data_IF_969983518119
#
_entry.id   IF_969983518119
#
_cell.length_a   1.000
_cell.length_b   1.000
_cell.length_c   1.000
_cell.angle_alpha   90.00
_cell.angle_beta   90.00
_cell.angle_gamma   90.00
#
_symmetry.space_group_name_H-M   'P 1'
#
loop_
_entity.id
_entity.type
_entity.pdbx_description
1 polymer ?
#
# COMPACT_ATOMS: atom_id res chain seq x y z
N UNK A 1 15.39 -13.77 25.98
CA UNK A 1 16.11 -14.04 25.35
C UNK A 1 15.83 -15.13 24.21
N UNK A 2 15.95 -14.91 22.69
CA UNK A 2 16.06 -16.26 22.05
C UNK A 2 16.47 -17.72 21.95
N UNK A 3 15.91 -18.68 22.56
CA UNK A 3 16.68 -19.68 22.71
C UNK A 3 17.83 -19.98 21.86
N UNK A 4 17.57 -20.30 20.48
CA UNK A 4 18.44 -20.24 19.38
C UNK A 4 19.04 -19.62 19.13
N UNK A 5 19.48 -18.73 19.55
CA UNK A 5 20.42 -17.36 19.68
C UNK A 5 21.50 -17.83 20.82
N UNK A 6 21.22 -17.65 21.73
CA UNK A 6 21.89 -18.48 22.91
C UNK A 6 22.29 -19.76 22.13
N UNK A 7 22.28 -21.17 21.41
CA UNK A 7 22.63 -22.47 21.49
C UNK A 7 23.72 -21.86 20.29
N UNK A 8 23.77 -21.02 19.36
CA UNK A 8 24.44 -21.26 17.98
C UNK A 8 25.41 -19.95 18.59
N UNK A 9 25.45 -19.57 19.77
CA UNK A 9 26.14 -18.03 19.96
C UNK A 9 27.69 -17.99 19.30
N UNK A 10 28.19 -18.81 19.08
CA UNK A 10 29.37 -19.37 18.79
C UNK A 10 29.52 -19.31 17.36
N UNK A 11 28.56 -19.59 16.36
CA UNK A 11 28.27 -19.87 14.93
C UNK A 11 27.67 -18.23 15.06
N UNK A 12 27.24 -17.09 15.70
CA UNK A 12 26.12 -16.37 14.94
C UNK A 12 27.26 -14.90 14.85
N UNK A 13 27.95 -14.64 13.86
CA UNK A 13 28.88 -13.32 13.91
C UNK A 13 27.79 -11.97 14.11
N UNK A 14 26.45 -12.14 13.95
CA UNK A 14 25.85 -11.09 14.26
C UNK A 14 24.35 -10.77 14.32
N UNK A 15 23.41 -10.10 15.24
CA UNK A 15 21.69 -10.59 14.74
C UNK A 15 21.36 -9.16 14.23
N UNK A 16 20.81 -9.67 13.13
CA UNK A 16 19.81 -8.29 12.22
C UNK A 16 18.50 -8.26 12.63
N UNK A 17 17.79 -7.00 12.64
CA UNK A 17 16.16 -7.38 13.11
C UNK A 17 15.85 -6.25 12.19
N UNK A 18 14.67 -6.88 11.11
CA UNK A 18 14.17 -6.06 10.78
C UNK A 18 11.99 -6.71 10.42
N UNK A 19 11.53 -5.89 9.80
CA UNK A 19 10.06 -5.68 9.72
C UNK A 19 10.06 -6.76 8.69
N UNK A 20 9.07 -7.93 8.26
CA UNK A 20 8.98 -8.76 7.31
C UNK A 20 8.02 -8.40 6.56
N UNK A 21 7.06 -7.73 7.20
CA UNK A 21 5.69 -7.05 5.76
C UNK A 21 5.55 -5.89 6.70
N UNK A 22 5.58 -4.35 5.62
CA UNK A 22 5.03 -3.48 6.79
C UNK A 22 3.98 -3.37 4.96
N UNK A 23 2.65 -2.57 5.76
CA UNK A 23 1.55 -2.34 4.92
C UNK A 23 1.16 -1.05 5.70
N UNK A 24 1.10 -0.15 5.20
CA UNK A 24 0.69 1.48 5.22
C UNK A 24 -0.63 1.41 4.88
N UNK A 25 -1.65 1.95 5.40
CA UNK A 25 -3.08 1.99 4.67
C UNK A 25 -3.72 3.26 4.94
N UNK A 26 -3.98 4.42 3.88
CA UNK A 26 -4.64 5.37 3.52
C UNK A 26 -5.95 5.11 4.10
N UNK A 27 -6.45 6.20 4.79
CA UNK A 27 -8.06 5.94 4.97
C UNK A 27 -9.01 7.80 4.79
N UNK A 28 -9.59 7.88 4.01
CA UNK A 28 -10.31 9.77 4.01
C UNK A 28 -11.03 9.85 5.60
N UNK A 29 -10.59 10.58 6.61
CA UNK A 29 -11.48 10.71 7.96
C UNK A 29 -13.01 10.64 7.75
N UNK A 30 -13.17 11.99 6.37
CA UNK A 30 -14.49 12.69 6.69
C UNK A 30 -15.01 11.46 5.61
N UNK A 31 -15.21 10.34 5.37
CA UNK A 31 -15.68 9.13 4.33
C UNK A 31 -15.19 7.97 5.14
N UNK A 32 -14.49 7.73 5.94
CA UNK A 32 -13.96 6.74 5.69
C UNK A 32 -14.81 5.58 7.04
N UNK A 33 -15.78 5.97 7.53
CA UNK A 33 -17.07 5.29 8.56
C UNK A 33 -18.43 5.49 7.89
N UNK A 34 -19.74 5.15 8.22
CA UNK A 34 -21.00 5.71 7.84
C UNK A 34 -21.41 6.65 8.28
N UNK A 35 -21.04 6.80 9.60
CA UNK A 35 -21.48 8.40 9.81
C UNK A 35 -20.86 9.70 9.51
N UNK A 36 -19.83 9.83 9.60
CA UNK A 36 -18.63 10.64 8.80
C UNK A 36 -18.92 10.62 7.47
N UNK A 37 -19.15 9.36 6.51
CA UNK A 37 -19.75 9.23 4.97
C UNK A 37 -21.38 10.71 5.26
N UNK A 38 -22.43 10.28 6.09
CA UNK A 38 -23.53 10.79 6.11
C UNK A 38 -23.28 12.38 6.19
N UNK A 39 -22.66 12.73 7.23
CA UNK A 39 -22.41 14.08 7.79
C UNK A 39 -21.39 15.05 6.69
N UNK A 40 -20.59 13.89 5.87
CA UNK A 40 -19.87 14.87 4.57
C UNK A 40 -21.09 14.70 3.45
N UNK A 41 -21.66 13.91 3.11
CA UNK A 41 -22.91 14.55 2.01
C UNK A 41 -23.69 15.22 2.63
N UNK A 42 -24.14 15.32 3.59
CA UNK A 42 -25.70 16.38 3.94
C UNK A 42 -24.19 17.90 4.11
N UNK A 43 -23.60 17.96 4.52
CA UNK A 43 -22.60 19.18 4.42
C UNK A 43 -22.54 19.20 3.10
N UNK A 44 -22.36 18.53 2.24
CA UNK A 44 -22.41 18.87 0.46
C UNK A 44 -24.02 18.81 -0.21
N UNK A 45 -24.96 19.20 0.66
CA UNK A 45 -25.99 19.44 0.30
C UNK A 45 -26.97 18.00 -0.58
N UNK A 46 -25.61 16.78 -0.12
CA UNK A 46 -26.71 15.47 -1.13
C UNK A 46 -26.99 14.46 -0.26
N UNK A 47 -28.35 14.07 -0.45
CA UNK A 47 -29.17 13.00 -0.30
C UNK A 47 -28.42 11.46 0.12
N UNK A 48 -28.62 11.24 0.90
CA UNK A 48 -27.83 9.47 1.45
C UNK A 48 -28.08 8.60 0.27
N UNK A 49 -29.56 8.53 -0.56
CA UNK A 49 -29.64 7.86 -1.46
C UNK A 49 -28.80 8.14 -2.54
N UNK A 50 -28.81 9.32 -2.72
CA UNK A 50 -27.46 10.25 -4.03
C UNK A 50 -26.16 9.82 -4.15
N UNK A 51 -25.92 8.83 -2.89
CA UNK A 51 -24.19 8.64 -2.76
C UNK A 51 -23.94 7.93 -3.88
N UNK A 52 -24.31 6.84 -4.23
CA UNK A 52 -23.89 5.87 -5.70
C UNK A 52 -23.49 6.92 -6.61
N UNK A 53 -24.73 7.90 -7.38
CA UNK A 53 -24.68 8.74 -8.16
C UNK A 53 -23.21 10.09 -8.10
N UNK A 54 -22.93 10.42 -6.56
CA UNK A 54 -21.85 10.74 -6.37
C UNK A 54 -20.50 10.14 -6.31
N UNK A 55 -20.68 8.70 -5.63
CA UNK A 55 -19.41 8.50 -5.86
C UNK A 55 -18.70 7.67 -7.38
N UNK A 56 -19.87 7.57 -8.05
CA UNK A 56 -19.70 7.24 -9.95
C UNK A 56 -18.54 7.90 -10.13
N UNK A 57 -18.46 9.45 -10.06
CA UNK A 57 -17.84 10.38 -11.15
C UNK A 57 -16.36 9.62 -10.20
N UNK A 58 -16.18 9.96 -8.99
CA UNK A 58 -14.44 9.96 -8.63
C UNK A 58 -14.01 8.14 -8.64
N UNK A 59 -14.53 7.40 -9.09
CA UNK A 59 -14.74 6.04 -9.53
C UNK A 59 -14.10 6.20 -10.68
N UNK A 60 -14.50 6.99 -11.44
CA UNK A 60 -14.70 7.02 -13.42
C UNK A 60 -13.19 8.05 -13.41
N UNK A 61 -13.09 9.25 -12.51
CA UNK A 61 -11.71 9.69 -12.42
C UNK A 61 -10.45 8.71 -12.05
N UNK A 62 -10.61 7.91 -10.61
CA UNK A 62 -9.52 6.95 -10.66
C UNK A 62 -9.11 6.54 -12.01
N UNK A 63 -10.14 5.57 -12.26
CA UNK A 63 -9.67 4.96 -13.49
C UNK A 63 -8.77 5.65 -14.74
N UNK A 64 -9.62 6.58 -15.18
CA UNK A 64 -8.82 7.49 -15.98
C UNK A 64 -7.24 7.73 -16.23
N UNK A 65 -7.15 8.33 -14.10
CA UNK A 65 -5.91 8.74 -13.68
C UNK A 65 -4.47 7.30 -13.48
N UNK A 66 -5.96 6.07 -13.66
CA UNK A 66 -5.03 4.94 -13.65
C UNK A 66 -4.47 4.27 -15.08
N UNK A 67 -5.39 4.60 -16.20
CA UNK A 67 -5.02 4.68 -17.25
C UNK A 67 -4.03 5.90 -18.24
N UNK A 68 -4.36 6.76 -17.75
CA UNK A 68 -2.86 8.31 -17.87
C UNK A 68 -1.73 7.40 -17.39
N UNK A 69 -1.17 7.09 -15.94
CA UNK A 69 -0.30 6.41 -15.25
C UNK A 69 0.41 5.48 -16.43
N UNK A 70 -0.84 4.28 -16.67
CA UNK A 70 -0.17 3.15 -17.88
C UNK A 70 0.65 3.68 -19.31
N UNK A 71 -0.08 5.00 -19.62
CA UNK A 71 0.16 5.21 -20.61
C UNK A 71 1.43 6.33 -20.64
N UNK A 72 1.57 7.06 -20.35
CA UNK A 72 2.82 8.00 -19.72
C UNK A 72 4.20 7.27 -18.84
N UNK A 73 3.69 6.15 -18.62
CA UNK A 73 5.15 4.95 -18.44
C UNK A 73 4.91 3.37 -19.78
N UNK A 74 4.34 3.95 -20.51
CA UNK A 74 4.31 2.90 -21.80
C UNK A 74 3.86 1.55 -21.68
N UNK A 75 3.27 0.98 -20.03
CA UNK A 75 2.78 0.14 -19.77
C UNK A 75 1.21 -0.52 -20.24
N UNK A 76 1.18 -1.18 -19.98
CA UNK A 76 -0.43 -1.72 -20.20
C UNK A 76 -1.22 -2.16 -19.07
N UNK A 77 -2.26 -1.64 -18.64
CA UNK A 77 -2.76 -2.57 -17.52
C UNK A 77 -3.34 -3.75 -17.50
N UNK A 78 -2.82 -4.39 -16.83
CA UNK A 78 -3.15 -6.45 -17.36
C UNK A 78 -4.35 -6.69 -16.10
N UNK A 79 -5.61 -7.19 -16.73
CA UNK A 79 -6.95 -7.00 -15.78
C UNK A 79 -7.08 -8.89 -15.72
N UNK A 80 -6.67 -8.65 -14.06
CA UNK A 80 -6.76 -9.93 -13.68
C UNK A 80 -8.25 -10.92 -13.75
N UNK A 81 -8.37 -11.65 -14.48
CA UNK A 81 -9.94 -12.36 -14.58
C UNK A 81 -10.45 -13.50 -13.66
N UNK A 82 -9.06 -14.15 -13.18
CA UNK A 82 -9.48 -15.36 -12.09
C UNK A 82 -8.16 -15.18 -10.98
N UNK A 83 -8.89 -14.75 -10.05
CA UNK A 83 -8.09 -14.73 -8.27
C UNK A 83 -7.57 -16.14 -8.21
N UNK A 84 -8.06 -17.45 -8.49
CA UNK A 84 -7.92 -18.56 -7.42
C UNK A 84 -6.90 -19.26 -8.09
N UNK A 85 -6.24 -18.91 -9.56
CA UNK A 85 -5.33 -19.30 -9.88
C UNK A 85 -3.85 -18.56 -10.05
N UNK A 86 -4.28 -17.05 -10.12
CA UNK A 86 -2.87 -16.06 -10.31
C UNK A 86 -2.70 -15.58 -9.04
N UNK A 87 -1.21 -15.73 -9.23
CA UNK A 87 -0.31 -15.35 -8.13
C UNK A 87 0.16 -13.84 -8.63
N UNK A 88 0.10 -12.99 -8.49
CA UNK A 88 0.41 -11.47 -8.78
C UNK A 88 1.95 -11.27 -8.57
N UNK A 89 2.52 -11.76 -7.42
CA UNK A 89 3.99 -11.70 -6.82
C UNK A 89 4.46 -12.92 -7.79
N UNK A 90 4.28 -13.71 -8.86
CA UNK A 90 5.38 -14.41 -9.59
C UNK A 90 5.13 -13.87 -10.91
N UNK A 91 4.07 -13.31 -11.45
CA UNK A 91 3.96 -12.73 -12.07
C UNK A 91 5.10 -11.62 -12.25
N UNK A 92 4.86 -10.66 -11.42
CA UNK A 92 5.86 -9.32 -10.76
C UNK A 92 7.09 -10.14 -10.87
N UNK A 93 7.37 -11.35 -10.67
CA UNK A 93 9.14 -11.73 -10.49
C UNK A 93 9.23 -12.15 -11.76
N UNK A 94 8.99 -12.38 -12.83
CA UNK A 94 8.95 -12.40 -14.46
C UNK A 94 9.40 -11.55 -14.78
N UNK A 95 8.28 -10.37 -14.70
CA UNK A 95 8.90 -9.14 -15.57
C UNK A 95 9.35 -8.46 -15.29
N UNK A 96 10.27 -8.90 -13.72
CA UNK A 96 11.50 -8.02 -13.25
C UNK A 96 12.50 -9.03 -13.62
N UNK A 97 12.50 -10.08 -14.01
CA UNK A 97 13.88 -11.18 -14.75
C UNK A 97 13.82 -10.59 -16.12
N UNK A 98 12.72 -10.06 -17.13
CA UNK A 98 13.39 -9.44 -18.14
C UNK A 98 13.55 -8.14 -18.01
N UNK A 99 13.18 -7.43 -17.55
CA UNK A 99 13.23 -5.77 -17.24
C UNK A 99 14.46 -5.47 -16.34
N UNK A 100 14.97 -6.25 -15.05
CA UNK A 100 16.16 -6.03 -14.20
C UNK A 100 14.98 -4.88 -13.42
N UNK A 101 16.06 -4.58 -12.24
CA UNK A 101 15.83 -4.41 -10.92
C UNK A 101 16.25 -2.48 -10.46
N UNK A 102 15.97 -2.33 -11.45
CA UNK A 102 15.85 -0.56 -11.62
C UNK A 102 14.89 0.30 -11.09
N UNK A 103 15.04 1.37 -11.05
CA UNK A 103 13.70 1.90 -10.12
C UNK A 103 12.91 2.63 -10.79
N UNK A 104 11.33 2.43 -10.21
CA UNK A 104 10.49 3.05 -11.17
C UNK A 104 9.27 2.09 -11.38
N UNK A 105 7.88 2.56 -12.39
CA UNK A 105 7.09 1.49 -12.15
C UNK A 105 6.99 0.72 -13.35
N UNK A 106 6.80 -0.65 -12.42
CA UNK A 106 6.87 -1.75 -13.07
C UNK A 106 6.26 -2.68 -14.05
N UNK A 107 4.54 -2.54 -12.97
CA UNK A 107 3.44 -3.26 -13.82
C UNK A 107 2.26 -2.62 -12.78
N UNK A 108 0.94 -2.38 -13.81
CA UNK A 108 -0.11 -2.30 -13.33
C UNK A 108 -1.09 -3.52 -13.29
N UNK A 109 -1.56 -4.00 -11.78
CA UNK A 109 -2.43 -4.76 -12.77
C UNK A 109 -3.90 -4.07 -12.12
N UNK A 110 -5.14 -4.80 -12.74
CA UNK A 110 -6.72 -4.57 -12.39
C UNK A 110 -7.14 -6.07 -12.17
N UNK A 111 -7.64 -5.85 -10.59
CA UNK A 111 -8.94 -7.03 -10.14
C UNK A 111 -9.76 -6.27 -9.88
N UNK A 112 -11.16 -7.49 -9.98
CA UNK A 112 -12.00 -7.26 -9.11
C UNK A 112 -12.12 -8.03 -7.37
N UNK A 113 -12.34 -6.97 -6.35
CA UNK A 113 -12.02 -7.90 -5.05
C UNK A 113 -13.10 -7.08 -4.29
N UNK A 114 -13.51 -7.55 -3.28
CA UNK A 114 -14.64 -7.26 -2.32
C UNK A 114 -13.64 -6.26 -1.73
N UNK A 115 -14.43 -4.60 -1.45
CA UNK A 115 -14.49 -3.34 -0.98
C UNK A 115 -15.41 -3.40 -0.13
N UNK A 116 -14.76 -2.47 1.31
CA UNK A 116 -15.77 -1.89 2.11
C UNK A 116 -16.91 -0.75 0.93
N UNK A 117 -17.79 -0.08 1.60
CA UNK A 117 -18.87 0.04 0.52
C UNK A 117 -20.30 1.08 1.80
N UNK A 118 -20.66 1.84 1.85
CA UNK A 118 -22.21 2.19 2.20
C UNK A 118 -23.61 1.36 1.52
N UNK A 119 -23.94 1.10 1.83
CA UNK A 119 -26.00 1.00 1.46
C UNK A 119 -26.43 2.43 2.48
N UNK A 120 -27.88 3.37 1.46
CA UNK A 120 -28.46 3.90 2.57
C UNK A 120 -29.67 2.77 3.00
N UNK A 121 -30.27 3.60 4.23
CA UNK A 121 -31.06 2.44 4.51
C UNK A 121 -32.38 3.67 5.20
N UNK A 122 -33.52 3.36 4.85
CA UNK A 122 -34.87 4.23 5.68
C UNK A 122 -35.29 3.33 6.90
N UNK A 123 -35.02 3.73 7.74
CA UNK A 123 -36.31 3.15 8.80
C UNK A 123 -37.43 3.50 8.75
N UNK A 124 -39.06 2.86 8.55
CA UNK A 124 -39.96 3.23 8.62
C UNK A 124 -40.74 3.88 10.15
N UNK A 125 -39.95 2.67 10.97
CA UNK A 125 -40.63 2.84 12.30
C UNK A 125 -40.09 4.27 13.19
N UNK A 126 -38.64 4.23 13.06
CA UNK A 126 -38.03 5.61 13.61
C UNK A 126 -37.82 6.94 12.80
N UNK A 127 -38.59 6.47 10.91
CA UNK A 127 -38.67 7.76 10.34
C UNK A 127 -37.25 8.08 9.99
N UNK A 128 -36.53 7.34 10.03
CA UNK A 128 -35.09 7.95 10.32
C UNK A 128 -34.50 7.59 8.77
N UNK A 129 -33.23 8.14 8.55
CA UNK A 129 -32.78 7.48 7.47
C UNK A 129 -30.77 7.70 7.54
N UNK A 130 -30.55 6.22 7.64
CA UNK A 130 -28.80 6.24 8.07
C UNK A 130 -28.05 5.73 6.84
N UNK A 131 -27.11 6.00 7.07
CA UNK A 131 -26.00 5.10 5.57
C UNK A 131 -25.81 3.94 6.91
N UNK A 132 -25.44 2.89 6.11
CA UNK A 132 -24.71 1.54 6.84
C UNK A 132 -23.48 0.91 6.23
N UNK A 133 -22.82 0.58 7.17
CA UNK A 133 -21.77 -0.24 6.65
C UNK A 133 -21.88 -1.10 5.80
N UNK A 134 -21.50 -1.93 4.87
CA UNK A 134 -21.73 -3.07 3.66
C UNK A 134 -20.38 -3.73 2.99
N UNK A 135 -20.25 -4.54 2.33
CA UNK A 135 -19.46 -4.88 1.12
C UNK A 135 -19.55 -4.94 0.19
N UNK A 136 -19.03 -4.24 -1.12
CA UNK A 136 -19.50 -4.49 -2.51
C UNK A 136 -18.21 -5.47 -3.45
N UNK A 137 -18.14 -5.20 -4.63
CA UNK A 137 -17.26 -5.25 -5.75
C UNK A 137 -17.00 -4.26 -6.39
N UNK A 138 -15.42 -3.91 -6.27
CA UNK A 138 -15.32 -2.72 -6.74
C UNK A 138 -12.97 -3.62 -7.77
N UNK A 139 -13.21 -2.14 -8.47
CA UNK A 139 -11.99 -2.55 -9.31
C UNK A 139 -11.16 -2.22 -8.31
N UNK A 140 -9.77 -2.85 -8.14
CA UNK A 140 -8.70 -2.79 -7.32
C UNK A 140 -7.09 -2.54 -8.22
N UNK A 141 -6.73 -0.99 -8.61
CA UNK A 141 -5.08 -0.96 -9.33
C UNK A 141 -4.47 -1.51 -8.02
N UNK A 142 -3.31 -2.20 -8.55
CA UNK A 142 -1.87 -2.46 -7.75
C UNK A 142 -0.81 -2.08 -8.88
N UNK A 143 -0.44 -1.08 -8.16
CA UNK A 143 0.89 -0.08 -9.22
C UNK A 143 1.98 -0.93 -8.27
N UNK A 144 2.69 -1.87 -9.18
CA UNK A 144 3.94 -2.18 -8.91
C UNK A 144 5.05 -1.78 -9.14
N UNK A 145 5.55 -1.24 -7.92
CA UNK A 145 7.02 -0.20 -8.70
C UNK A 145 8.17 -0.29 -7.83
N UNK A 146 9.67 -0.36 -8.11
CA UNK A 146 11.00 -0.27 -7.46
C UNK A 146 11.28 0.33 -6.88
N UNK A 147 11.29 1.25 -5.59
CA UNK A 147 11.63 2.21 -4.83
C UNK A 147 13.70 1.98 -5.04
N UNK A 148 14.27 3.10 -5.18
CA UNK A 148 15.70 3.04 -4.78
C UNK A 148 15.97 2.49 -3.03
N UNK A 149 15.39 2.99 -2.33
CA UNK A 149 15.61 2.66 -0.80
C UNK A 149 15.07 1.19 -0.67
N UNK A 150 13.80 1.52 -0.95
CA UNK A 150 12.18 0.28 -0.49
C UNK A 150 12.46 -1.26 -1.00
N UNK A 151 12.80 -1.17 -2.62
CA UNK A 151 13.06 -2.42 -2.86
C UNK A 151 11.83 -2.08 -3.84
N UNK A 152 11.28 -3.75 -4.17
CA UNK A 152 9.73 -4.18 -4.63
C UNK A 152 8.88 -3.57 -4.05
N UNK A 153 8.02 -2.72 -4.14
CA UNK A 153 6.34 -2.44 -3.50
C UNK A 153 5.84 -2.20 -3.99
N UNK A 154 4.32 -2.10 -3.72
CA UNK A 154 3.05 -1.62 -4.48
C UNK A 154 1.68 -1.18 -3.81
N UNK A 155 1.31 -0.38 -4.56
CA UNK A 155 0.40 0.46 -4.06
C UNK A 155 -1.19 -0.01 -4.47
N UNK A 156 -1.58 -0.67 -3.54
CA UNK A 156 -3.50 -1.08 -3.85
C UNK A 156 -4.27 0.06 -3.89
N UNK A 157 -4.70 0.53 -4.66
CA UNK A 157 -5.80 1.78 -4.43
C UNK A 157 -7.48 1.32 -5.24
N UNK A 158 -8.29 0.52 -4.39
CA UNK A 158 -9.82 0.83 -4.46
C UNK A 158 -10.34 2.01 -5.59
N UNK A 159 -11.15 1.19 -6.51
CA UNK A 159 -11.55 2.67 -7.59
C UNK A 159 -13.45 2.66 -6.44
N UNK A 160 -13.79 2.08 -5.58
CA UNK A 160 -14.84 2.64 -4.62
C UNK A 160 -14.68 3.09 -2.74
N UNK A 161 -14.94 4.23 -2.58
CA UNK A 161 -15.58 4.96 -1.41
C UNK A 161 -15.62 3.75 -0.73
N UNK A 162 -14.90 4.01 0.47
CA UNK A 162 -14.15 4.93 1.05
C UNK A 162 -12.81 5.10 0.44
N UNK A 163 -12.50 4.50 -0.55
CA UNK A 163 -11.02 4.52 -1.29
C UNK A 163 -9.59 4.15 -0.08
N UNK A 164 -10.10 3.16 0.33
CA UNK A 164 -8.89 2.53 1.72
C UNK A 164 -7.60 1.98 0.48
N UNK A 165 -6.91 2.96 0.77
CA UNK A 165 -5.58 2.74 -0.24
C UNK A 165 -4.95 2.05 0.99
N UNK A 166 -3.69 1.00 -0.07
CA UNK A 166 -3.21 0.46 0.57
C UNK A 166 -1.31 0.61 0.27
N UNK A 167 -0.44 0.22 1.22
CA UNK A 167 0.89 0.48 0.62
C UNK A 167 1.31 -0.66 1.06
N UNK A 168 2.14 -1.35 0.56
CA UNK A 168 3.36 -2.53 1.14
C UNK A 168 4.73 -2.41 0.67
N UNK A 169 5.11 -2.67 1.17
CA UNK A 169 6.99 -3.14 1.03
C UNK A 169 7.30 -4.25 1.89
N UNK A 170 8.20 -4.48 1.90
CA UNK A 170 9.37 -5.96 2.12
C UNK A 170 10.49 -5.11 3.12
N UNK A 171 10.15 -5.35 4.55
CA UNK A 171 11.47 -4.97 5.06
C UNK A 171 12.41 -5.39 4.65
N UNK A 172 12.84 -7.00 4.54
CA UNK A 172 13.74 -7.42 3.79
C UNK A 172 14.39 -7.27 2.87
N UNK A 173 13.91 -6.67 1.62
CA UNK A 173 14.41 -5.95 0.68
C UNK A 173 14.97 -4.65 0.80
N UNK A 174 14.34 -3.72 1.52
CA UNK A 174 15.35 -2.20 2.26
C UNK A 174 15.96 -2.95 3.02
N UNK A 175 16.65 -3.53 4.35
CA UNK A 175 17.97 -4.37 4.55
C UNK A 175 18.79 -4.61 3.74
N UNK A 176 18.03 -5.79 2.95
CA UNK A 176 19.29 -6.18 1.74
C UNK A 176 20.05 -4.88 0.84
N UNK A 177 19.19 -4.20 0.40
CA UNK A 177 19.56 -2.97 -0.19
C UNK A 177 20.55 -1.88 0.71
N UNK A 178 20.42 -1.38 1.92
CA UNK A 178 21.39 -0.85 2.98
C UNK A 178 22.83 -1.56 2.98
N UNK A 179 22.73 -3.31 3.05
CA UNK A 179 23.80 -3.79 3.62
C UNK A 179 24.64 -3.65 2.17
N UNK A 180 24.09 -3.50 0.78
CA UNK A 180 24.56 -3.84 -0.24
C UNK A 180 25.05 -2.54 -0.07
N UNK A 181 24.61 -1.40 0.10
CA UNK A 181 25.41 0.34 0.30
C UNK A 181 26.61 -0.36 0.84
N UNK A 182 26.44 -0.57 2.05
CA UNK A 182 27.21 -0.24 3.31
C UNK A 182 28.53 -1.43 2.74
N UNK A 183 28.40 -2.75 2.59
CA UNK A 183 29.64 -3.65 2.83
C UNK A 183 29.49 -4.87 1.78
N UNK A 184 29.48 -4.44 0.54
CA UNK A 184 29.61 -5.26 -0.38
C UNK A 184 28.53 -6.77 0.08
N UNK A 185 27.72 -6.76 0.52
CA UNK A 185 27.17 -7.67 1.25
C UNK A 185 25.74 -8.26 0.01
N UNK A 186 26.26 -9.43 -0.42
CA UNK A 186 24.91 -10.18 -1.14
C UNK A 186 24.11 -10.95 -0.55
N UNK A 187 22.65 -10.62 -0.59
CA UNK A 187 21.60 -11.30 -0.26
C UNK A 187 21.77 -12.86 -1.06
N UNK A 188 21.53 -14.12 -0.24
CA UNK A 188 21.30 -15.14 -0.84
C UNK A 188 20.01 -15.47 -0.79
N UNK A 189 19.83 -16.14 -2.16
CA UNK A 189 18.48 -16.58 -2.22
C UNK A 189 17.49 -17.50 -1.70
N UNK A 190 18.16 -17.92 -0.83
CA UNK A 190 17.40 -19.76 -0.31
C UNK A 190 16.67 -19.25 1.10
N UNK A 191 16.77 -18.07 2.00
CA UNK A 191 16.39 -18.04 3.24
C UNK A 191 16.55 -16.77 3.47
N UNK A 192 15.41 -16.05 4.55
CA UNK A 192 15.79 -14.75 4.98
C UNK A 192 17.33 -14.30 5.63
N UNK A 193 18.17 -14.87 4.90
CA UNK A 193 19.73 -15.19 5.99
C UNK A 193 20.82 -14.02 4.44
N UNK A 194 21.53 -13.43 5.13
CA UNK A 194 22.16 -12.65 4.45
C UNK A 194 23.72 -13.18 4.93
N UNK A 195 24.74 -13.35 3.49
CA UNK A 195 26.02 -13.99 3.70
C UNK A 195 26.90 -13.26 3.29
N UNK A 196 28.01 -12.86 3.82
CA UNK A 196 29.19 -12.14 3.42
C UNK A 196 30.18 -12.61 3.39
N UNK A 197 31.11 -12.20 2.95
CA UNK A 197 33.01 -12.70 3.58
C UNK A 197 33.53 -11.39 4.40
N UNK A 198 32.88 -10.30 4.73
CA UNK A 198 32.99 -9.28 5.60
C UNK A 198 31.56 -8.68 6.33
N UNK A 199 31.62 -8.34 7.32
CA UNK A 199 30.39 -8.18 8.06
C UNK A 199 30.54 -6.59 8.73
N UNK A 200 30.40 -5.73 8.59
CA UNK A 200 30.04 -4.63 9.08
C UNK A 200 30.15 -4.74 10.43
N UNK A 201 31.24 -4.26 11.67
CA UNK A 201 31.22 -4.47 12.78
C UNK A 201 30.08 -3.18 13.41
N UNK A 202 29.72 -2.60 12.71
CA UNK A 202 28.53 -1.56 13.08
C UNK A 202 27.08 -2.21 13.59
N UNK A 203 26.30 -1.86 14.11
CA UNK A 203 24.97 -1.95 14.75
C UNK A 203 23.95 -0.66 13.39
N UNK A 204 24.09 -1.33 12.65
CA UNK A 204 23.01 -0.66 11.31
C UNK A 204 21.91 -0.26 12.28
N UNK A 205 21.53 1.26 12.82
CA UNK A 205 20.85 1.82 14.02
C UNK A 205 19.57 1.44 13.11
N UNK A 206 18.84 0.68 13.78
CA UNK A 206 17.39 0.13 13.11
C UNK A 206 16.87 1.47 13.55
N UNK A 207 16.74 2.97 14.03
CA UNK A 207 16.32 4.15 14.10
C UNK A 207 16.01 4.96 13.36
N UNK A 208 16.77 4.35 12.03
CA UNK A 208 16.30 4.77 10.79
C UNK A 208 15.08 4.57 9.98
N UNK A 209 14.05 3.40 10.65
CA UNK A 209 13.30 2.61 10.03
C UNK A 209 12.18 2.90 11.16
N UNK A 210 11.60 4.44 11.65
CA UNK A 210 10.56 4.75 12.25
C UNK A 210 9.46 4.04 10.77
N UNK A 211 8.51 4.21 11.18
CA UNK A 211 7.43 4.39 9.75
C UNK A 211 7.01 5.74 9.90
N UNK A 212 7.63 6.89 10.59
CA UNK A 212 7.64 7.98 10.27
C UNK A 212 8.03 8.23 9.23
N UNK A 213 9.59 7.85 9.13
CA UNK A 213 10.38 8.32 7.94
C UNK A 213 10.61 7.40 6.39
N UNK A 214 10.10 6.04 7.17
CA UNK A 214 9.60 5.66 5.60
C UNK A 214 8.39 5.72 4.81
N UNK A 215 7.59 6.72 5.88
CA UNK A 215 6.14 7.43 5.22
C UNK A 215 6.54 8.83 4.82
N UNK A 216 7.62 9.47 5.38
CA UNK A 216 7.72 10.60 5.02
C UNK A 216 8.53 10.81 3.36
N UNK A 217 10.07 9.80 3.79
CA UNK A 217 10.44 9.62 2.33
C UNK A 217 9.33 8.86 1.05
N UNK A 218 8.79 8.53 1.28
CA UNK A 218 7.67 7.51 0.40
C UNK A 218 6.96 8.70 -0.43
N UNK A 219 6.05 9.68 0.35
CA UNK A 219 4.98 10.52 -0.06
C UNK A 219 6.11 11.47 -0.90
N UNK A 220 7.13 12.17 -0.23
CA UNK A 220 7.54 13.26 -0.97
C UNK A 220 8.26 13.11 -2.69
N UNK A 221 8.48 11.42 -2.66
CA UNK A 221 8.91 10.55 -3.80
C UNK A 221 7.61 10.63 -4.83
N UNK A 222 6.47 10.24 -4.43
CA UNK A 222 5.83 9.42 -5.20
C UNK A 222 4.45 9.71 -5.19
N UNK A 223 4.04 11.04 -4.91
CA UNK A 223 3.03 12.12 -5.07
C UNK A 223 2.13 11.97 -6.45
N UNK A 224 2.69 11.37 -7.66
CA UNK A 224 1.99 11.68 -8.51
C UNK A 224 1.19 9.84 -8.92
N UNK A 225 0.96 9.35 -7.71
CA UNK A 225 -0.09 8.04 -7.27
C UNK A 225 -1.01 8.15 -6.99
N UNK A 226 -1.11 9.58 -6.31
CA UNK A 226 -2.29 10.42 -5.23
C UNK A 226 -2.86 11.10 -6.09
N UNK A 227 -4.23 11.12 -6.09
CA UNK A 227 -5.14 12.58 -6.92
C UNK A 227 -4.54 13.93 -5.79
N UNK A 228 -4.79 14.81 -6.73
CA UNK A 228 -3.94 16.47 -6.43
C UNK A 228 -4.70 16.44 -5.34
N UNK A 229 -5.86 16.55 -4.93
CA UNK A 229 -6.75 17.05 -3.99
C UNK A 229 -7.03 16.83 -2.68
N UNK A 230 -5.77 15.60 -2.38
CA UNK A 230 -5.69 14.64 -1.16
C UNK A 230 -4.86 15.60 -0.65
N UNK A 231 -4.96 15.94 0.42
CA UNK A 231 -4.12 16.55 1.57
C UNK A 231 -3.38 15.10 2.45
N UNK A 232 -2.50 15.16 3.40
CA UNK A 232 -2.19 13.52 3.75
C UNK A 232 -1.57 14.63 5.42
N UNK A 233 -2.32 13.92 6.33
CA UNK A 233 -1.96 13.67 7.48
C UNK A 233 -1.30 12.25 8.03
N UNK A 234 0.07 12.25 8.72
CA UNK A 234 0.79 11.02 8.96
C UNK A 234 -0.53 10.61 10.53
N UNK A 235 -1.24 9.64 10.55
CA UNK A 235 -1.41 9.19 12.22
C UNK A 235 -1.00 7.90 12.76
N UNK A 236 -0.18 7.75 13.02
CA UNK A 236 0.70 6.45 13.81
C UNK A 236 -0.55 5.84 14.82
N UNK A 237 -0.82 4.69 15.21
CA UNK A 237 -1.80 4.50 16.27
C UNK A 237 -1.06 3.00 16.36
N UNK A 238 -0.39 3.53 16.89
CA UNK A 238 0.15 1.78 17.41
C UNK A 238 1.10 1.18 16.33
N UNK A 239 1.34 -0.55 16.09
CA UNK A 239 1.92 -1.02 15.31
C UNK A 239 1.32 -0.70 13.95
N UNK A 240 0.05 0.06 13.65
CA UNK A 240 -0.02 0.18 12.25
C UNK A 240 -0.25 1.50 11.77
N UNK A 241 0.17 1.94 10.90
CA UNK A 241 0.14 3.39 10.40
C UNK A 241 -1.17 3.61 9.67
N UNK A 242 -1.94 4.64 9.84
CA UNK A 242 -3.11 5.10 8.91
C UNK A 242 -2.69 6.34 8.62
N UNK A 243 -3.06 6.85 7.62
CA UNK A 243 -2.71 7.95 7.09
C UNK A 243 -4.64 8.64 7.12
N UNK A 244 -4.24 9.63 7.01
CA UNK A 244 -6.04 10.75 7.50
C UNK A 244 -5.46 11.37 6.13
N UNK A 245 -6.14 11.16 4.84
CA UNK A 245 -6.17 12.00 3.20
C UNK A 245 -7.70 12.93 3.72
N UNK A 246 -7.47 14.17 3.41
CA UNK A 246 -8.96 15.07 3.64
C UNK A 246 -9.02 15.45 2.26
N UNK A 247 -10.03 15.51 1.80
CA UNK A 247 -11.10 15.81 0.30
C UNK A 247 -11.10 17.44 0.53
N UNK A 248 -10.41 17.83 -0.60
CA UNK A 248 -10.29 19.13 -0.65
C UNK A 248 -11.90 20.02 -1.16
#
# INVERSE_FOLDING_TARGET
MNPFVERHQSEISGVLSCFDRVVITGTLPDICYPQAMAGFLGYQGIRLFDYASWAEPLRDELRQNAERIAADAGLKIEFIRKSNGFRKEKRIKAIIAERGDHPGLVHIFSAMETCPSYRPRHDKLDKSTSLESTSSKCIHYYFYFIDEQFGLCYVRVPTWVPFRLQIYFNGHYWLARQLAKEASVSRCSITHSFISRTWPKRKIPLNLLTPRHCIGTWINGHKTFVPSYVTFTPAITGASCRWNMLLT
#
